data_IF_670323230557
#
_entry.id   IF_670323230557
#
_cell.length_a   1.000
_cell.length_b   1.000
_cell.length_c   1.000
_cell.angle_alpha   90.00
_cell.angle_beta   90.00
_cell.angle_gamma   90.00
#
_symmetry.space_group_name_H-M   'P 1'
#
loop_
_entity.id
_entity.type
_entity.pdbx_description
1 polymer ?
#
# COMPACT_ATOMS: atom_id res chain seq x y z
N UNK A 1 -34.13 20.97 3.92
CA UNK A 1 -33.59 19.29 3.97
C UNK A 1 -33.20 19.25 2.62
N UNK A 2 -31.79 19.49 2.92
CA UNK A 2 -30.50 19.42 0.95
C UNK A 2 -29.72 18.49 1.59
N UNK A 3 -29.90 17.27 1.45
CA UNK A 3 -29.53 16.01 1.85
C UNK A 3 -29.66 15.20 0.88
N UNK A 4 -29.31 15.88 -0.28
CA UNK A 4 -29.35 14.76 -1.60
C UNK A 4 -28.46 14.76 -2.71
N UNK A 5 -27.37 15.83 -2.44
CA UNK A 5 -26.13 16.29 -3.36
C UNK A 5 -24.63 15.63 -2.84
N UNK A 6 -25.05 15.31 -1.71
CA UNK A 6 -23.67 14.56 -1.25
C UNK A 6 -23.48 12.91 -1.18
N UNK A 7 -24.23 12.19 -1.42
CA UNK A 7 -24.48 10.65 -2.23
C UNK A 7 -24.15 10.94 -3.49
N UNK A 8 -24.91 11.87 -4.21
CA UNK A 8 -24.43 11.65 -5.88
C UNK A 8 -22.85 11.98 -6.26
N UNK A 9 -22.03 12.65 -5.30
CA UNK A 9 -20.45 13.09 -5.44
C UNK A 9 -20.08 11.76 -5.39
N UNK A 10 -20.24 10.99 -3.97
CA UNK A 10 -19.77 9.73 -3.93
C UNK A 10 -19.65 8.53 -4.81
N UNK A 11 -21.08 8.59 -5.01
CA UNK A 11 -21.20 7.29 -6.27
C UNK A 11 -20.57 8.15 -7.24
N UNK A 12 -20.34 8.84 -7.86
CA UNK A 12 -19.71 8.89 -9.12
C UNK A 12 -17.83 9.43 -9.13
N UNK A 13 -17.25 9.81 -7.40
CA UNK A 13 -16.15 8.73 -7.20
C UNK A 13 -15.59 7.21 -7.42
N UNK A 14 -17.04 6.98 -6.64
CA UNK A 14 -16.19 4.99 -6.35
C UNK A 14 -16.87 4.65 -7.66
N UNK A 15 -17.21 5.82 -8.61
CA UNK A 15 -17.54 4.30 -10.24
C UNK A 15 -16.06 4.87 -10.68
N UNK A 16 -15.59 6.16 -10.98
CA UNK A 16 -14.81 6.76 -11.27
C UNK A 16 -13.45 5.88 -10.74
N UNK A 17 -13.09 5.47 -9.51
CA UNK A 17 -11.84 5.08 -9.04
C UNK A 17 -12.10 3.54 -9.63
N UNK A 18 -13.27 2.79 -9.33
CA UNK A 18 -13.18 1.71 -9.88
C UNK A 18 -13.06 1.42 -11.18
N UNK A 19 -12.95 2.16 -12.25
CA UNK A 19 -12.81 2.29 -13.74
C UNK A 19 -11.34 2.46 -13.70
N UNK A 20 -11.05 3.42 -12.86
CA UNK A 20 -9.45 3.37 -12.99
C UNK A 20 -8.26 2.24 -12.55
N UNK A 21 -9.03 2.02 -11.47
CA UNK A 21 -8.38 0.59 -10.89
C UNK A 21 -8.48 -0.46 -11.95
N UNK A 22 -9.27 -1.14 -12.91
CA UNK A 22 -9.58 -1.88 -13.59
C UNK A 22 -8.95 -1.96 -14.69
N UNK A 23 -8.03 -0.79 -14.87
CA UNK A 23 -7.66 -0.54 -15.99
C UNK A 23 -5.71 -0.74 -15.96
N UNK A 24 -5.52 -0.62 -14.54
CA UNK A 24 -4.26 -0.45 -14.27
C UNK A 24 -3.68 -2.60 -14.52
N UNK A 25 -2.70 -2.91 -15.23
CA UNK A 25 -2.21 -4.45 -15.13
C UNK A 25 -1.97 -5.18 -13.89
N UNK A 26 -2.13 -5.91 -14.06
CA UNK A 26 -2.34 -6.47 -12.80
C UNK A 26 -3.25 -6.05 -10.99
N UNK A 27 -4.57 -5.45 -11.67
CA UNK A 27 -5.19 -5.15 -10.04
C UNK A 27 -7.27 -4.98 -11.11
N UNK A 28 -6.78 -6.19 -12.20
CA UNK A 28 -8.34 -6.70 -13.04
C UNK A 28 -9.38 -7.31 -11.89
N UNK A 29 -9.30 -7.33 -10.96
CA UNK A 29 -9.87 -8.21 -9.81
C UNK A 29 -10.35 -7.24 -8.81
N UNK A 30 -9.73 -6.29 -9.04
CA UNK A 30 -10.40 -5.10 -7.98
C UNK A 30 -12.11 -5.29 -8.07
N UNK A 31 -12.43 -4.81 -6.77
CA UNK A 31 -13.96 -5.14 -6.80
C UNK A 31 -14.50 -3.65 -6.11
N UNK A 32 -16.04 -3.84 -6.37
CA UNK A 32 -16.47 -2.14 -5.95
C UNK A 32 -16.35 -2.30 -4.56
N UNK A 33 -16.59 -3.57 -4.02
CA UNK A 33 -16.46 -3.65 -2.12
C UNK A 33 -14.70 -3.23 -1.70
N UNK A 34 -13.90 -3.27 -2.93
CA UNK A 34 -12.37 -2.90 -2.15
C UNK A 34 -12.14 -1.43 -2.01
N UNK A 35 -13.31 -0.79 -3.67
CA UNK A 35 -13.33 0.61 -3.89
C UNK A 35 -13.94 1.55 -2.66
N UNK A 36 -15.06 0.70 -2.44
CA UNK A 36 -16.14 1.31 -1.13
C UNK A 36 -15.15 1.29 0.06
N UNK A 37 -14.49 0.41 0.85
CA UNK A 37 -13.74 0.21 1.55
C UNK A 37 -12.65 1.22 1.58
N UNK A 38 -12.11 1.45 0.57
CA UNK A 38 -11.02 2.55 0.51
C UNK A 38 -11.46 4.04 0.65
N UNK A 39 -12.64 4.46 0.30
CA UNK A 39 -13.57 5.53 0.13
C UNK A 39 -14.46 5.70 1.44
N UNK A 40 -14.62 4.78 2.43
CA UNK A 40 -15.28 4.98 3.68
C UNK A 40 -13.84 4.62 5.15
N UNK A 41 -12.93 4.38 4.75
CA UNK A 41 -11.72 4.12 5.49
C UNK A 41 -11.40 4.99 6.31
N UNK A 42 -11.29 6.87 6.29
CA UNK A 42 -11.70 7.15 7.21
C UNK A 42 -12.37 7.75 7.85
N UNK A 43 -13.91 7.55 7.11
CA UNK A 43 -15.20 7.51 8.09
C UNK A 43 -15.41 6.97 9.15
N UNK A 44 -14.57 5.63 9.06
CA UNK A 44 -14.22 4.86 10.73
C UNK A 44 -13.69 5.75 11.83
N UNK A 45 -14.13 7.21 12.43
CA UNK A 45 -13.45 7.87 13.16
C UNK A 45 -12.98 7.09 14.27
N UNK A 46 -12.58 5.65 14.60
CA UNK A 46 -11.78 5.28 15.49
C UNK A 46 -10.13 5.50 15.33
N UNK A 47 -9.93 6.83 15.94
CA UNK A 47 -8.45 7.32 16.39
C UNK A 47 -7.61 6.09 17.41
N UNK A 48 -7.13 5.16 16.59
CA UNK A 48 -6.35 3.85 17.49
C UNK A 48 -5.33 4.25 18.50
N UNK A 49 -5.90 4.38 19.27
CA UNK A 49 -4.20 4.80 20.26
C UNK A 49 -3.26 4.35 20.01
N UNK A 50 -2.03 5.22 20.18
CA UNK A 50 -0.44 4.65 19.56
C UNK A 50 -0.85 3.03 20.91
N UNK A 51 -1.56 2.98 22.07
CA UNK A 51 -1.43 1.54 23.06
C UNK A 51 -2.20 0.66 22.35
N UNK A 52 -3.27 0.87 21.51
CA UNK A 52 -4.08 0.56 20.78
C UNK A 52 -3.43 -0.44 19.56
N UNK A 53 -2.72 0.21 19.00
CA UNK A 53 -2.09 -0.01 17.47
C UNK A 53 -0.48 -0.90 18.22
N UNK A 54 0.14 -0.75 19.20
CA UNK A 54 1.16 -1.38 19.81
C UNK A 54 0.46 -2.86 20.02
N UNK A 55 -0.48 -2.67 20.50
CA UNK A 55 -0.95 -4.13 20.74
C UNK A 55 -1.75 -4.97 19.86
N UNK A 56 -2.37 -4.56 18.83
CA UNK A 56 -2.75 -5.33 17.67
C UNK A 56 -1.32 -5.58 16.68
N UNK A 57 -0.13 -5.15 16.42
CA UNK A 57 1.10 -5.55 16.39
C UNK A 57 1.56 -6.67 17.47
N UNK A 58 1.50 -7.06 18.45
CA UNK A 58 1.76 -7.68 19.57
C UNK A 58 0.70 -9.16 19.59
N UNK A 59 -0.52 -8.72 19.07
CA UNK A 59 -1.72 -10.08 19.10
C UNK A 59 -1.01 -11.04 17.35
N UNK A 60 -0.76 -10.12 16.26
CA UNK A 60 -0.54 -10.86 15.07
C UNK A 60 0.62 -11.33 14.98
N UNK A 61 1.84 -10.70 15.72
CA UNK A 61 2.83 -11.60 15.89
C UNK A 61 2.88 -12.68 16.85
N UNK A 62 1.87 -13.27 17.84
CA UNK A 62 1.49 -14.52 18.65
C UNK A 62 0.50 -15.30 17.50
N UNK A 63 0.13 -14.72 16.62
CA UNK A 63 -0.90 -15.85 15.65
C UNK A 63 0.03 -16.45 14.34
N UNK A 64 1.60 -16.49 14.10
CA UNK A 64 2.63 -16.81 13.72
C UNK A 64 3.28 -17.49 14.65
N UNK A 65 3.67 -17.86 15.72
CA UNK A 65 3.85 -18.15 16.51
C UNK A 65 4.11 -19.94 16.51
N UNK A 66 3.24 -20.20 15.67
CA UNK A 66 2.24 -21.73 15.38
C UNK A 66 3.55 -22.88 15.48
N UNK A 67 3.69 -23.03 16.38
CA UNK A 67 5.00 -24.34 16.84
C UNK A 67 4.95 -25.30 15.82
N UNK A 68 6.27 -25.24 14.55
CA UNK A 68 6.28 -26.65 13.73
C UNK A 68 7.80 -26.40 13.98
N UNK A 69 8.26 -27.52 14.89
CA UNK A 69 9.66 -28.07 14.73
C UNK A 69 10.12 -28.45 13.36
N UNK A 70 11.24 -28.00 13.37
CA UNK A 70 12.18 -28.50 12.10
C UNK A 70 12.07 -28.17 10.71
N UNK A 71 11.96 -27.44 10.36
CA UNK A 71 12.92 -27.24 8.91
C UNK A 71 13.94 -26.20 9.54
N UNK A 72 15.14 -26.74 8.53
CA UNK A 72 16.21 -25.95 8.50
C UNK A 72 16.33 -25.02 7.45
N UNK A 73 15.45 -23.95 7.37
CA UNK A 73 15.35 -23.08 6.69
C UNK A 73 15.47 -21.78 7.71
N UNK A 74 17.35 -21.52 7.19
CA UNK A 74 18.19 -20.24 7.49
C UNK A 74 16.85 -19.15 7.61
N UNK A 75 17.08 -18.60 9.16
CA UNK A 75 15.85 -17.67 9.19
C UNK A 75 16.21 -16.49 8.62
N UNK A 76 15.21 -15.59 7.94
CA UNK A 76 15.46 -14.65 7.08
C UNK A 76 16.28 -13.95 7.74
N UNK A 77 17.26 -13.83 6.94
CA UNK A 77 18.36 -12.56 8.41
C UNK A 77 17.91 -11.27 8.13
N UNK A 78 17.31 -10.93 9.54
CA UNK A 78 17.06 -9.95 9.87
C UNK A 78 17.62 -8.36 9.61
N UNK A 79 17.36 -7.91 8.72
CA UNK A 79 18.24 -6.83 8.50
C UNK A 79 17.89 -5.45 9.34
N UNK A 80 19.26 -5.15 9.81
CA UNK A 80 18.80 -3.71 10.68
C UNK A 80 18.27 -2.78 9.66
N UNK A 81 17.46 -1.81 10.72
CA UNK A 81 17.19 -0.46 10.13
C UNK A 81 18.43 0.12 9.40
N UNK A 82 19.63 0.39 9.90
CA UNK A 82 20.40 1.15 9.29
C UNK A 82 20.75 0.08 7.56
N UNK A 83 21.35 -1.00 7.61
CA UNK A 83 21.14 -2.18 6.39
C UNK A 83 20.71 -1.67 5.98
N UNK A 84 18.92 -1.82 6.27
CA UNK A 84 18.00 -1.68 5.18
C UNK A 84 17.84 -0.31 4.37
N UNK A 85 18.41 0.84 5.41
CA UNK A 85 18.33 2.07 4.36
C UNK A 85 19.28 1.90 3.76
N UNK A 86 20.35 1.70 4.24
CA UNK A 86 21.72 1.95 3.20
C UNK A 86 21.57 1.02 1.92
N UNK A 87 20.70 -0.01 1.80
CA UNK A 87 20.44 -0.71 0.50
C UNK A 87 19.13 -0.23 -0.26
N UNK A 88 18.20 0.48 0.38
CA UNK A 88 17.66 1.06 -0.29
C UNK A 88 18.33 2.23 -1.02
N UNK A 89 19.28 3.39 -0.37
CA UNK A 89 20.08 4.36 -1.33
C UNK A 89 21.16 3.70 -2.61
N UNK A 90 21.17 2.49 -1.57
CA UNK A 90 21.85 2.07 -2.93
C UNK A 90 21.41 1.65 -4.31
N UNK A 91 20.02 0.57 -4.06
CA UNK A 91 19.24 0.40 -4.77
C UNK A 91 18.86 1.83 -5.91
N UNK A 92 18.08 2.75 -5.28
CA UNK A 92 17.71 3.78 -6.19
C UNK A 92 19.25 4.47 -6.76
N UNK A 93 20.36 4.80 -6.43
CA UNK A 93 21.07 4.85 -7.10
C UNK A 93 21.44 4.27 -8.15
N UNK A 94 21.39 2.97 -8.23
CA UNK A 94 21.26 1.71 -9.00
C UNK A 94 20.33 2.27 -10.18
N UNK A 95 19.33 1.82 -10.18
CA UNK A 95 18.00 2.42 -10.61
C UNK A 95 18.49 3.98 -11.49
N UNK A 96 18.48 5.16 -10.46
CA UNK A 96 19.15 6.44 -11.42
C UNK A 96 20.44 6.48 -12.37
N UNK A 97 21.35 5.29 -11.89
CA UNK A 97 22.25 5.01 -13.17
C UNK A 97 22.12 4.25 -14.63
N UNK A 98 20.71 3.71 -14.39
CA UNK A 98 20.49 2.84 -15.54
C UNK A 98 20.03 3.92 -16.69
N UNK A 99 20.58 3.68 -18.38
CA UNK A 99 19.80 4.60 -19.12
C UNK A 99 18.63 4.62 -19.50
N UNK A 100 17.35 3.74 -18.79
CA UNK A 100 16.53 3.53 -18.80
C UNK A 100 15.46 4.08 -18.06
N UNK A 101 15.92 4.48 -16.56
CA UNK A 101 15.25 5.27 -15.85
C UNK A 101 15.59 6.77 -16.17
N UNK A 102 16.12 7.33 -17.30
CA UNK A 102 15.90 8.55 -18.21
C UNK A 102 14.10 8.29 -18.77
N UNK A 103 13.52 9.48 -18.45
CA UNK A 103 12.05 9.66 -19.07
C UNK A 103 12.75 9.63 -20.58
N UNK A 104 11.83 8.86 -21.19
CA UNK A 104 11.79 8.77 -22.50
C UNK A 104 10.93 9.95 -22.98
N UNK A 105 11.43 11.15 -22.80
CA UNK A 105 10.59 12.76 -23.16
C UNK A 105 11.61 14.00 -23.47
N UNK A 106 12.16 14.03 -24.28
CA UNK A 106 12.25 15.22 -25.20
C UNK A 106 11.88 16.49 -24.46
N UNK A 107 13.58 17.39 -24.52
CA UNK A 107 13.59 17.89 -25.56
C UNK A 107 12.77 18.62 -26.31
N UNK A 108 11.66 19.50 -25.78
CA UNK A 108 10.95 19.88 -26.73
C UNK A 108 10.55 21.74 -25.76
N UNK A 109 11.96 22.48 -24.73
CA UNK A 109 11.49 23.55 -25.27
C UNK A 109 13.27 24.61 -25.62
N UNK A 110 12.59 24.69 -27.09
CA UNK A 110 14.05 25.69 -27.59
C UNK A 110 13.22 26.62 -27.82
#
# INVERSE_FOLDING_TARGET
>A
MSSSSFDSETEQEQQSLFELMRNLKGCENVTRQDVDEWLTADDLESEMSVEELTNAFEETGKLYDDDNEAVDEQAPTKMCHQEGFAFLEKARRYIEQQSEATPDGESAYR
#
